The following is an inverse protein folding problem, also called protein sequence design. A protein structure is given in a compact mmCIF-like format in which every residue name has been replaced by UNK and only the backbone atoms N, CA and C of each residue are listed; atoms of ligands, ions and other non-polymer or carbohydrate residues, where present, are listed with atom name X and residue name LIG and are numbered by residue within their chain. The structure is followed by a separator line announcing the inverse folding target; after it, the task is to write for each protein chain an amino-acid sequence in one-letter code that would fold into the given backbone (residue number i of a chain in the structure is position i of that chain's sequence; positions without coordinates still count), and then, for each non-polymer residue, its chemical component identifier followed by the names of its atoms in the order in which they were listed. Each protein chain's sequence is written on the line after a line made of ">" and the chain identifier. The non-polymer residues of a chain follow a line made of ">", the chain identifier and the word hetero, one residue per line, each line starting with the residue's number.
data_IF_837155882682
#
_entry.id   IF_837155882682
#
_cell.length_a   1.000
_cell.length_b   1.000
_cell.length_c   1.000
_cell.angle_alpha   90.00
_cell.angle_beta   90.00
_cell.angle_gamma   90.00
#
_symmetry.space_group_name_H-M   'P 1'
#
loop_
_entity.id
_entity.type
_entity.pdbx_description
1 polymer ?
#
# COMPACT_ATOMS: atom_id res chain seq x y z
N UNK A 1 -0.32 -6.85 -14.76
CA UNK A 1 0.23 -7.17 -13.08
C UNK A 1 -0.95 -5.81 -12.52
N UNK A 2 -2.27 -6.40 -11.47
CA UNK A 2 -2.77 -5.44 -11.18
C UNK A 2 -1.57 -4.28 -10.23
N UNK A 3 -0.53 -4.90 -9.13
CA UNK A 3 -0.05 -4.60 -8.51
C UNK A 3 1.10 -3.50 -9.07
N UNK A 4 1.50 -2.67 -8.91
CA UNK A 4 2.03 -1.47 -9.58
C UNK A 4 3.24 -1.17 -8.40
N UNK A 5 3.16 -0.30 -7.62
CA UNK A 5 4.19 -0.16 -6.20
C UNK A 5 3.91 -0.58 -5.07
N UNK A 6 4.65 -0.76 -4.42
CA UNK A 6 4.30 -1.00 -2.83
C UNK A 6 5.08 0.25 -2.46
N UNK A 7 4.45 1.52 -1.99
CA UNK A 7 5.44 2.83 -1.30
C UNK A 7 5.13 2.63 -0.06
N UNK A 8 6.44 2.42 0.57
CA UNK A 8 6.96 2.04 1.96
C UNK A 8 7.89 3.94 2.90
N UNK A 9 6.83 4.14 3.41
CA UNK A 9 7.44 5.83 4.46
C UNK A 9 8.06 5.35 5.48
N UNK A 10 9.32 5.30 5.63
CA UNK A 10 10.01 5.05 6.55
C UNK A 10 10.15 6.22 8.22
N UNK A 11 9.76 6.40 8.93
CA UNK A 11 10.71 6.99 10.16
C UNK A 11 11.61 7.61 10.42
N UNK A 12 12.71 6.80 9.94
CA UNK A 12 14.29 7.27 10.56
C UNK A 12 14.80 7.16 8.47
N UNK A 13 15.02 8.49 8.56
CA UNK A 13 15.53 8.73 7.28
C UNK A 13 17.09 7.49 6.70
N UNK A 14 17.69 8.00 8.09
CA UNK A 14 18.66 7.13 8.35
C UNK A 14 19.21 5.83 8.01
N UNK A 15 17.97 4.79 8.49
CA UNK A 15 17.97 3.92 8.49
C UNK A 15 17.55 3.08 6.90
N UNK A 16 17.62 4.38 6.42
CA UNK A 16 17.59 3.40 4.53
C UNK A 16 18.90 3.31 4.10
N UNK A 17 19.32 4.60 4.69
CA UNK A 17 21.66 4.59 4.34
C UNK A 17 21.72 3.10 4.67
N UNK A 18 21.48 2.37 6.18
CA UNK A 18 22.00 1.57 6.36
C UNK A 18 21.62 0.34 5.20
N UNK A 19 20.62 0.13 5.07
CA UNK A 19 20.25 -0.73 4.18
C UNK A 19 20.65 -0.43 3.01
N UNK A 20 21.01 1.06 2.57
CA UNK A 20 21.83 1.00 0.90
C UNK A 20 23.27 0.52 1.07
N UNK A 21 23.57 0.76 2.27
CA UNK A 21 25.28 0.64 2.56
C UNK A 21 25.72 -1.01 2.93
N UNK A 22 24.31 -1.89 2.64
CA UNK A 22 24.35 -2.95 2.33
C UNK A 22 24.18 -3.71 1.17
N UNK A 23 24.49 -2.52 -0.14
CA UNK A 23 24.40 -2.64 -1.28
C UNK A 23 23.06 -3.71 -1.90
N UNK A 24 22.10 -3.27 -1.64
CA UNK A 24 21.03 -4.35 -2.11
C UNK A 24 21.23 -4.02 -3.89
N UNK A 25 20.24 -4.81 -4.65
CA UNK A 25 20.20 -4.93 -6.13
C UNK A 25 18.87 -3.31 -6.00
N UNK A 26 19.30 -2.47 -6.73
CA UNK A 26 18.50 -0.96 -6.69
C UNK A 26 18.10 -1.15 -7.78
N UNK A 27 17.24 -0.36 -8.70
CA UNK A 27 16.40 -0.14 -9.63
C UNK A 27 16.32 1.29 -9.77
N UNK A 28 16.58 2.23 -8.90
CA UNK A 28 16.47 3.22 -8.86
C UNK A 28 17.15 4.07 -7.43
N UNK A 29 17.94 5.20 -7.61
CA UNK A 29 18.24 5.41 -6.46
C UNK A 29 18.18 7.30 -6.33
N UNK A 30 17.56 8.10 -5.14
CA UNK A 30 17.07 9.32 -5.36
C UNK A 30 17.55 10.09 -4.07
N UNK A 31 17.71 11.06 -3.99
CA UNK A 31 18.01 11.90 -2.81
C UNK A 31 16.76 12.98 -2.85
N UNK A 32 16.21 12.88 -1.69
CA UNK A 32 15.41 13.90 -1.17
C UNK A 32 15.27 14.68 -0.23
N UNK A 33 14.65 15.93 0.40
CA UNK A 33 15.03 16.44 1.28
C UNK A 33 15.14 16.44 2.72
N UNK A 34 14.63 14.99 3.03
CA UNK A 34 14.73 14.33 4.08
C UNK A 34 15.88 13.06 4.15
N UNK A 35 16.13 13.02 3.07
CA UNK A 35 17.19 11.77 3.10
C UNK A 35 17.05 11.03 1.28
N UNK A 36 17.67 9.62 1.58
CA UNK A 36 17.60 9.13 0.32
C UNK A 36 16.59 8.03 0.42
N UNK A 37 15.99 7.62 -1.24
CA UNK A 37 15.32 6.93 -1.48
C UNK A 37 15.77 5.91 -2.26
N UNK A 38 14.87 5.05 -2.40
CA UNK A 38 15.42 3.80 -3.44
C UNK A 38 14.30 2.75 -4.40
N UNK A 39 14.22 2.64 -5.21
CA UNK A 39 13.34 1.22 -5.80
C UNK A 39 13.75 -0.09 -5.90
N UNK A 40 13.45 -1.10 -5.68
CA UNK A 40 14.05 -2.34 -5.50
C UNK A 40 12.95 -3.70 -6.17
N UNK A 41 13.37 -4.70 -6.80
CA UNK A 41 12.31 -5.50 -7.04
C UNK A 41 12.52 -6.97 -6.29
N UNK A 42 11.19 -7.33 -5.92
CA UNK A 42 11.34 -8.25 -5.07
C UNK A 42 11.44 -9.80 -5.52
N UNK A 43 12.59 -11.08 -4.81
CA UNK A 43 12.48 -12.32 -5.49
C UNK A 43 10.98 -12.36 -6.35
N UNK A 44 9.76 -12.21 -5.75
CA UNK A 44 8.39 -12.28 -6.59
C UNK A 44 7.95 -11.63 -7.78
N UNK A 45 9.12 -10.30 -8.03
CA UNK A 45 8.80 -9.71 -9.23
C UNK A 45 8.08 -8.16 -8.43
N UNK A 46 7.90 -8.13 -7.50
CA UNK A 46 7.10 -6.70 -6.73
C UNK A 46 7.91 -5.31 -6.78
N UNK A 47 7.37 -4.09 -7.17
CA UNK A 47 8.34 -3.31 -7.34
C UNK A 47 7.65 -2.38 -5.71
N UNK A 48 9.30 -2.46 -4.52
CA UNK A 48 9.01 -1.54 -3.43
C UNK A 48 9.86 -0.10 -3.69
N UNK A 49 9.08 0.87 -3.20
CA UNK A 49 9.26 1.90 -3.15
C UNK A 49 9.81 2.64 -1.52
N UNK A 50 11.12 2.61 -1.34
CA UNK A 50 10.93 3.00 0.25
C UNK A 50 11.85 4.82 -0.07
N UNK A 51 11.69 5.30 0.99
CA UNK A 51 11.28 6.95 1.53
C UNK A 51 11.10 7.39 2.74
N UNK A 52 11.44 8.59 2.79
CA UNK A 52 11.18 9.07 4.55
C UNK A 52 10.71 10.23 4.23
N UNK A 53 10.15 11.12 3.11
CA UNK A 53 9.68 12.31 2.56
C UNK A 53 8.19 12.09 3.08
N UNK A 54 7.90 13.36 2.99
CA UNK A 54 6.67 14.49 3.34
C UNK A 54 5.72 14.45 1.56
N UNK A 55 6.80 15.24 1.07
CA UNK A 55 6.67 15.12 -0.61
C UNK A 55 7.43 14.55 -1.86
N UNK A 56 7.09 13.33 -2.21
CA UNK A 56 7.85 12.64 -3.04
C UNK A 56 8.58 13.90 -4.14
N UNK A 57 7.81 15.00 -4.69
CA UNK A 57 8.28 15.68 -5.77
C UNK A 57 9.71 16.39 -5.33
N UNK A 58 10.11 16.51 -4.00
CA UNK A 58 11.58 16.68 -3.36
C UNK A 58 12.75 15.52 -4.43
N UNK A 59 12.12 14.51 -4.60
CA UNK A 59 12.84 13.68 -4.78
C UNK A 59 14.15 13.78 -6.16
N UNK A 60 15.21 13.50 -6.56
CA UNK A 60 15.98 14.12 -7.94
C UNK A 60 16.93 12.42 -7.83
N UNK A 61 17.18 11.78 -8.79
CA UNK A 61 18.18 10.76 -9.30
C UNK A 61 19.11 11.30 -8.50
N UNK A 62 19.69 10.24 -7.96
CA UNK A 62 21.12 9.98 -7.69
C UNK A 62 22.02 9.45 -8.12
N UNK A 63 23.67 8.77 -8.51
CA UNK A 63 24.25 8.21 -8.99
C UNK A 63 24.38 7.15 -8.23
N UNK A 64 24.67 7.40 -6.84
CA UNK A 64 25.31 5.94 -6.27
C UNK A 64 24.84 6.85 -4.37
N UNK A 65 24.72 5.72 -3.97
CA UNK A 65 24.44 5.92 -2.09
C UNK A 65 25.93 6.46 -1.79
N UNK A 66 26.07 7.06 -0.66
CA UNK A 66 27.64 7.23 -0.01
C UNK A 66 27.43 5.98 1.06
N UNK A 67 28.41 5.28 1.03
CA UNK A 67 28.71 4.49 1.96
C UNK A 67 28.78 5.47 3.70
N UNK A 68 28.18 4.66 4.47
CA UNK A 68 27.72 5.10 5.67
C UNK A 68 28.17 3.74 6.66
N UNK A 69 28.84 4.11 7.84
CA UNK A 69 28.80 3.02 8.73
C UNK A 69 27.68 2.57 9.42
N UNK A 70 27.23 1.22 9.78
CA UNK A 70 26.30 0.46 9.64
C UNK A 70 26.67 0.17 11.24
N UNK A 71 25.65 0.69 12.11
CA UNK A 71 25.15 -0.37 13.36
C UNK A 71 25.61 -1.65 13.62
N UNK A 72 26.02 -2.11 14.32
CA UNK A 72 26.26 -3.36 14.69
C UNK A 72 24.68 -4.09 15.50
N UNK A 73 24.05 -3.76 16.00
CA UNK A 73 22.56 -4.06 16.23
C UNK A 73 21.57 -3.56 15.28
N UNK A 74 21.94 -3.05 13.63
CA UNK A 74 21.07 -2.60 12.78
C UNK A 74 20.43 -4.04 12.28
N UNK A 75 19.00 -4.60 12.60
CA UNK A 75 18.49 -5.39 11.77
C UNK A 75 17.62 -5.41 10.95
N UNK A 76 17.23 -3.78 10.79
CA UNK A 76 16.37 -3.51 9.63
C UNK A 76 15.84 -2.17 10.27
N UNK A 77 14.63 -1.96 8.93
CA UNK A 77 13.44 -0.78 9.13
C UNK A 77 12.70 -1.06 10.77
N UNK A 78 13.04 0.13 11.66
CA UNK A 78 12.52 -0.27 13.11
C UNK A 78 10.77 0.27 13.03
N UNK A 79 11.02 1.18 12.22
CA UNK A 79 9.12 1.52 12.15
C UNK A 79 9.06 2.54 10.88
N UNK A 80 8.12 2.09 9.97
CA UNK A 80 7.42 2.13 8.58
C UNK A 80 6.11 2.25 8.49
N UNK A 81 5.21 2.26 7.41
CA UNK A 81 4.01 2.03 7.09
C UNK A 81 4.19 2.09 5.54
N UNK A 82 3.22 1.27 4.99
CA UNK A 82 2.66 1.15 3.80
C UNK A 82 2.12 3.08 3.58
N UNK A 83 2.83 3.79 2.59
CA UNK A 83 2.43 4.92 2.24
C UNK A 83 1.40 5.32 1.44
N UNK A 84 1.64 3.91 -0.11
CA UNK A 84 0.54 3.89 -0.79
C UNK A 84 0.77 2.68 -1.55
N UNK A 85 -0.20 2.42 -2.39
CA UNK A 85 -0.11 1.15 -3.47
C UNK A 85 -0.30 1.77 -5.01
N UNK A 86 0.46 1.53 -5.14
CA UNK A 86 -0.08 1.92 -6.85
C UNK A 86 -0.66 0.75 -7.65
N UNK A 87 -1.87 1.28 -8.31
CA UNK A 87 -2.83 0.08 -8.41
C UNK A 87 -2.63 0.31 -9.81
N UNK A 88 -2.50 -1.00 -10.79
CA UNK A 88 -2.79 -0.68 -12.54
C UNK A 88 -4.17 -0.70 -13.11
N UNK A 89 -4.52 -0.29 -13.26
CA UNK A 89 -6.30 -0.34 -13.57
C UNK A 89 -6.53 -0.67 -15.31
N UNK A 90 -7.74 -1.36 -15.53
CA UNK A 90 -7.85 -1.26 -17.49
C UNK A 90 -8.59 -0.12 -17.72
N UNK A 91 -9.43 0.33 -16.91
CA UNK A 91 -10.53 1.68 -16.83
C UNK A 91 -9.98 2.44 -16.06
N UNK A 92 -9.66 3.50 -15.81
CA UNK A 92 -8.80 4.29 -15.03
C UNK A 92 -10.42 5.08 -14.15
N UNK A 93 -11.71 5.47 -15.46
CA UNK A 93 -12.70 6.02 -14.95
C UNK A 93 -13.71 5.37 -14.21
N UNK A 94 -13.54 4.04 -14.62
CA UNK A 94 -14.40 3.20 -13.23
C UNK A 94 -13.83 2.81 -12.59
N UNK A 95 -12.64 2.77 -12.30
CA UNK A 95 -12.05 2.55 -10.98
C UNK A 95 -11.80 4.20 -10.05
N UNK A 96 -11.85 5.44 -10.69
CA UNK A 96 -11.92 6.38 -9.42
C UNK A 96 -13.37 6.33 -9.12
N UNK A 97 -14.35 6.04 -10.29
CA UNK A 97 -15.89 5.77 -10.17
C UNK A 97 -16.03 5.35 -8.26
N UNK A 98 -15.74 3.85 -8.76
CA UNK A 98 -15.80 3.10 -7.26
C UNK A 98 -15.28 3.54 -6.42
N UNK A 99 -13.64 3.79 -6.36
CA UNK A 99 -12.79 4.55 -5.21
C UNK A 99 -13.39 5.86 -4.59
N UNK A 100 -14.39 6.83 -5.72
CA UNK A 100 -14.90 7.96 -5.53
C UNK A 100 -16.04 7.56 -3.83
N UNK A 101 -16.38 6.54 -4.08
CA UNK A 101 -17.19 5.99 -2.51
C UNK A 101 -16.51 5.60 -1.47
N UNK A 102 -15.47 5.81 -1.29
CA UNK A 102 -14.20 5.26 -0.38
C UNK A 102 -13.36 6.33 0.17
N UNK A 103 -13.60 7.57 0.54
CA UNK A 103 -12.75 8.59 0.34
C UNK A 103 -11.77 8.37 1.49
N UNK A 104 -12.21 7.28 2.54
CA UNK A 104 -10.92 7.39 3.23
C UNK A 104 -9.41 6.20 2.45
N UNK A 105 -10.05 5.64 1.25
CA UNK A 105 -8.56 5.21 0.52
C UNK A 105 -7.78 6.06 -0.58
N UNK A 106 -8.19 7.38 -0.73
CA UNK A 106 -8.04 8.59 -1.77
C UNK A 106 -6.31 8.69 -1.35
N UNK A 107 -5.99 8.31 -0.17
CA UNK A 107 -4.38 8.53 0.02
C UNK A 107 -3.38 7.36 0.00
N UNK A 108 -4.36 5.99 0.12
CA UNK A 108 -3.62 4.94 -0.30
C UNK A 108 -3.79 4.50 -1.05
N UNK A 109 -4.82 4.47 -1.33
CA UNK A 109 -4.39 3.57 -3.43
C UNK A 109 -4.68 4.99 -4.02
N UNK A 110 -3.63 4.78 -4.97
CA UNK A 110 -2.93 5.25 -6.47
C UNK A 110 -3.41 4.81 -7.33
N UNK A 111 -4.35 5.24 -8.52
CA UNK A 111 -5.08 4.42 -9.84
C UNK A 111 -4.01 4.91 -11.06
N UNK A 112 -3.55 3.60 -11.52
CA UNK A 112 -2.98 4.40 -12.73
C UNK A 112 -3.64 3.00 -14.16
N UNK A 113 -3.57 4.02 -15.30
CA UNK A 113 -3.94 2.95 -16.16
C UNK A 113 -3.17 2.08 -17.11
N UNK A 114 -3.39 0.95 -16.89
CA UNK A 114 -2.64 0.10 -17.89
C UNK A 114 -2.86 -0.83 -18.45
N UNK A 115 -2.33 -1.49 -19.35
CA UNK A 115 -2.90 -2.90 -20.66
C UNK A 115 -2.09 -4.22 -20.03
N UNK A 116 -2.86 -4.92 -20.26
CA UNK A 116 -2.64 -6.00 -19.42
C UNK A 116 -4.15 -7.05 -19.67
N UNK A 117 -3.78 -8.06 -19.87
CA UNK A 117 -4.89 -9.40 -19.89
C UNK A 117 -5.21 -9.88 -18.36
N UNK A 118 -4.19 -9.51 -17.85
CA UNK A 118 -4.59 -9.81 -16.33
C UNK A 118 -5.35 -8.70 -14.72
N UNK A 119 -5.62 -7.97 -15.99
CA UNK A 119 -5.81 -6.42 -15.12
C UNK A 119 -6.91 -6.49 -14.30
N UNK A 120 -8.15 -7.78 -14.85
CA UNK A 120 -9.53 -7.90 -14.35
C UNK A 120 -10.16 -9.31 -13.92
N UNK A 121 -8.99 -9.77 -14.11
CA UNK A 121 -9.45 -11.13 -13.58
C UNK A 121 -9.45 -11.87 -12.56
N UNK A 122 -9.82 -13.16 -12.17
CA UNK A 122 -10.27 -12.55 -10.91
C UNK A 122 -8.85 -13.78 -9.92
N UNK A 123 -8.76 -13.52 -8.55
CA UNK A 123 -7.67 -14.32 -7.95
C UNK A 123 -7.94 -15.44 -7.89
N UNK A 124 -8.33 -16.49 -8.55
CA UNK A 124 -7.87 -18.03 -8.68
C UNK A 124 -7.04 -17.73 -9.94
N UNK A 125 -6.85 -17.13 -10.72
CA UNK A 125 -6.46 -17.07 -12.66
C UNK A 125 -5.02 -16.67 -12.05
N UNK A 126 -4.68 -15.78 -11.49
CA UNK A 126 -3.35 -14.90 -11.55
C UNK A 126 -2.46 -14.78 -10.30
N UNK A 127 -1.57 -14.82 -9.88
CA UNK A 127 -0.82 -14.75 -8.73
C UNK A 127 -0.20 -13.63 -8.32
N UNK A 128 -1.42 -12.44 -8.12
CA UNK A 128 -0.79 -11.09 -8.57
C UNK A 128 -1.73 -10.29 -7.09
N UNK A 129 -1.42 -9.38 -6.89
CA UNK A 129 -2.91 -8.32 -5.78
C UNK A 129 -3.87 -8.89 -5.81
N UNK A 130 -4.41 -9.60 -4.46
CA UNK A 130 -5.53 -10.36 -4.45
C UNK A 130 -6.44 -9.87 -3.38
N UNK A 131 -5.83 -9.23 -2.39
CA UNK A 131 -6.81 -8.36 -1.42
C UNK A 131 -5.96 -7.31 -0.58
N UNK A 132 -6.67 -6.70 -0.28
CA UNK A 132 -5.87 -5.12 0.46
C UNK A 132 -7.13 -5.37 1.75
N UNK A 133 -6.83 -5.62 2.74
CA UNK A 133 -7.37 -5.19 3.72
C UNK A 133 -7.18 -4.16 4.79
N UNK A 134 -8.04 -3.01 5.07
CA UNK A 134 -8.18 -2.06 5.54
C UNK A 134 -8.66 -1.90 6.80
N UNK A 135 -8.17 -1.31 7.64
CA UNK A 135 -8.64 -0.96 9.29
C UNK A 135 -9.37 0.45 9.12
N UNK A 136 -10.52 0.30 9.59
CA UNK A 136 -11.02 1.77 9.69
C UNK A 136 -11.04 2.32 11.17
N UNK A 137 -11.20 3.28 11.44
CA UNK A 137 -11.34 4.16 12.64
C UNK A 137 -12.51 5.26 12.23
N UNK A 138 -13.29 5.66 12.65
CA UNK A 138 -14.66 4.37 13.33
C UNK A 138 -14.78 3.68 11.81
N UNK A 139 -14.80 1.85 12.43
CA UNK A 139 -15.64 1.38 11.79
C UNK A 139 -17.49 0.98 11.48
N UNK A 140 -17.86 1.42 10.26
CA UNK A 140 -20.02 1.11 10.60
C UNK A 140 -19.91 0.62 9.24
N UNK A 141 -20.07 -1.06 9.52
CA UNK A 141 -20.36 -1.83 8.63
C UNK A 141 -21.62 -1.39 7.90
N UNK A 142 -22.88 -0.82 8.39
CA UNK A 142 -23.88 -0.75 7.61
C UNK A 142 -23.69 0.91 6.15
N UNK A 143 -22.55 1.50 7.07
CA UNK A 143 -22.17 3.11 6.08
C UNK A 143 -21.40 2.18 4.97
N UNK A 144 -20.61 1.29 5.15
CA UNK A 144 -19.47 0.94 4.44
C UNK A 144 -20.68 0.26 2.85
N UNK A 145 -21.44 -0.81 4.01
CA UNK A 145 -22.14 -1.53 2.83
C UNK A 145 -23.16 -1.03 2.08
N UNK A 146 -23.57 0.28 2.88
CA UNK A 146 -24.53 1.37 1.51
C UNK A 146 -23.97 2.10 0.55
N UNK A 147 -22.78 2.51 0.77
CA UNK A 147 -21.79 2.74 0.17
C UNK A 147 -21.17 1.96 -1.33
N UNK A 148 -20.70 0.89 -1.17
CA UNK A 148 -19.93 -0.30 -1.72
C UNK A 148 -21.31 -0.82 -2.59
N UNK A 149 -22.65 -0.56 -2.14
CA UNK A 149 -23.86 -1.34 -2.74
C UNK A 149 -23.71 -3.01 -3.21
N UNK A 150 -23.72 -3.35 -4.47
CA UNK A 150 -23.77 -4.68 -4.75
C UNK A 150 -22.48 -5.06 -5.31
N UNK A 151 -21.61 -4.23 -4.91
CA UNK A 151 -19.89 -4.31 -5.22
C UNK A 151 -19.62 -5.65 -3.65
N UNK A 152 -20.34 -5.68 -2.12
CA UNK A 152 -19.93 -6.39 -1.07
C UNK A 152 -20.68 -7.68 -1.62
N UNK A 153 -19.77 -8.70 -1.30
CA UNK A 153 -19.58 -10.37 -1.88
C UNK A 153 -20.17 -10.88 0.02
N UNK A 154 -19.51 -10.25 0.91
CA UNK A 154 -19.72 -10.96 2.34
C UNK A 154 -20.15 -9.64 3.35
N UNK A 155 -20.70 -10.01 4.21
CA UNK A 155 -21.16 -9.03 5.28
C UNK A 155 -21.03 -10.61 7.00
N UNK A 156 -19.99 -10.23 7.11
CA UNK A 156 -20.18 -11.05 9.08
C UNK A 156 -21.19 -10.77 9.97
N UNK A 157 -21.90 -11.77 10.36
CA UNK A 157 -23.06 -12.02 10.80
C UNK A 157 -22.91 -10.66 11.48
N UNK A 158 -22.23 -10.94 12.46
CA UNK A 158 -21.88 -9.65 13.93
C UNK A 158 -21.41 -8.28 13.64
N UNK A 159 -21.08 -7.93 11.94
CA UNK A 159 -20.61 -6.54 11.82
C UNK A 159 -19.55 -6.51 11.88
N UNK A 160 -18.34 -7.54 12.26
CA UNK A 160 -17.06 -7.07 12.57
C UNK A 160 -16.09 -6.53 11.35
N UNK A 161 -16.60 -7.21 9.92
CA UNK A 161 -16.21 -6.79 8.80
C UNK A 161 -17.02 -7.04 7.52
N UNK A 162 -16.65 -6.66 6.72
CA UNK A 162 -16.69 -6.90 5.11
C UNK A 162 -15.90 -7.21 4.04
N UNK A 163 -16.49 -7.84 3.05
CA UNK A 163 -15.84 -8.06 1.69
C UNK A 163 -16.25 -7.51 1.10
N UNK A 164 -15.89 -6.51 -0.14
CA UNK A 164 -16.04 -6.33 -1.18
C UNK A 164 -15.10 -6.63 -2.29
N UNK A 165 -15.69 -6.41 -3.81
CA UNK A 165 -14.36 -6.74 -4.81
C UNK A 165 -14.75 -5.05 -5.69
N UNK A 166 -13.43 -4.93 -5.61
CA UNK A 166 -13.06 -3.64 -7.02
C UNK A 166 -13.82 -4.01 -8.33
N UNK A 167 -13.62 -3.01 -9.39
CA UNK A 167 -13.55 -3.44 -11.29
C UNK A 167 -12.31 -4.17 -11.41
N UNK A 168 -11.30 -3.95 -10.62
CA UNK A 168 -10.26 -5.01 -11.43
C UNK A 168 -10.11 -6.68 -9.96
N UNK A 169 -11.55 -6.76 -9.28
CA UNK A 169 -11.41 -8.35 -8.78
C UNK A 169 -10.39 -8.48 -7.59
N UNK A 170 -10.35 -7.13 -7.11
CA UNK A 170 -9.14 -7.18 -6.06
C UNK A 170 -10.51 -7.11 -4.54
N UNK A 171 -9.93 -8.27 -4.05
CA UNK A 171 -11.07 -8.05 -2.79
C UNK A 171 -10.21 -6.90 -2.03
N UNK A 172 -11.59 -6.32 -1.33
CA UNK A 172 -11.09 -4.99 -0.20
C UNK A 172 -11.97 -5.53 0.90
N UNK A 173 -11.19 -5.99 1.97
CA UNK A 173 -11.72 -6.49 3.68
C UNK A 173 -11.52 -5.59 4.21
N UNK A 174 -12.88 -5.05 4.96
CA UNK A 174 -12.94 -3.74 6.05
C UNK A 174 -13.36 -4.54 7.25
N UNK A 175 -12.73 -3.92 7.98
CA UNK A 175 -12.56 -4.16 9.79
C UNK A 175 -12.53 -3.19 10.55
N UNK A 176 -12.73 -2.88 11.92
CA UNK A 176 -12.68 -1.81 12.47
C UNK A 176 -10.46 -1.47 13.14
N UNK A 177 -10.05 -0.84 13.66
CA UNK A 177 -8.93 -0.63 13.89
C UNK A 177 -9.37 -1.19 14.98
N UNK A 178 -8.22 -2.25 15.59
CA UNK A 178 -8.34 -2.89 17.06
C UNK A 178 -7.67 -2.36 18.31
N UNK A 179 -7.02 -1.61 17.37
CA UNK A 179 -6.30 -0.56 18.99
C UNK A 179 -8.06 0.30 19.42
N UNK A 180 -8.91 0.06 18.93
CA UNK A 180 -10.15 0.85 19.46
C UNK A 180 -10.84 -0.35 19.80
N UNK A 181 -11.16 -1.47 19.61
CA UNK A 181 -11.69 -2.66 19.98
C UNK A 181 -11.21 -3.03 21.69
N UNK A 182 -10.30 -2.60 22.26
CA UNK A 182 -9.82 -3.01 23.53
C UNK A 182 -10.41 -1.73 25.01
N UNK A 183 -10.82 -1.00 23.96
CA UNK A 183 -11.71 0.39 24.98
C UNK A 183 -13.37 -0.07 25.53
N UNK A 184 -13.45 -1.36 24.47
CA UNK A 184 -15.11 -1.34 25.24
C UNK A 184 -15.08 -2.50 25.99
N UNK A 185 -14.26 -2.96 26.73
CA UNK A 185 -14.44 -3.96 27.78
C UNK A 185 -14.24 -3.98 29.54
N UNK A 186 -13.68 -2.26 29.24
CA UNK A 186 -13.62 -1.72 31.04
C UNK A 186 -15.04 -0.99 31.47
N UNK A 187 -16.26 -1.63 31.37
CA UNK A 187 -17.39 -0.86 31.85
C UNK A 187 -18.15 -2.34 32.64
#
# INVERSE_FOLDING_TARGET
>A
KKLGRIVVKVAQAQEIDYLLARQPETTALYQGAKGRAFEAVSPQGDTIFVHAEEDLKSLAPLDSAPLVDVPEDFKGLTSFDVDFLEVNVADLAEAEKFYSNLPALAHLIHLQEAQGEDLQVGNHVTWDLSMIKVELAPFDVEVVKERLGETVDFVHRKGTFLIAKDPSQIELWFEANQDQVHISYEE
#
